data_IF_059859764358
#
_entry.id   IF_059859764358
#
_cell.length_a   1.000
_cell.length_b   1.000
_cell.length_c   1.000
_cell.angle_alpha   90.00
_cell.angle_beta   90.00
_cell.angle_gamma   90.00
#
_symmetry.space_group_name_H-M   'P 1'
#
loop_
_entity.id
_entity.type
_entity.pdbx_description
1 polymer ?
#
# COMPACT_ATOMS: atom_id res chain seq x y z
N UNK A 1 10.33 61.99 49.19
CA UNK A 1 10.92 61.00 47.75
C UNK A 1 10.75 59.57 47.83
N UNK A 2 10.99 59.14 46.89
CA UNK A 2 10.97 57.73 46.27
C UNK A 2 9.49 56.89 46.12
N UNK A 3 8.85 56.87 45.19
CA UNK A 3 7.79 56.02 44.38
C UNK A 3 8.61 54.65 44.06
N UNK A 4 8.04 53.67 44.55
CA UNK A 4 8.44 52.41 44.63
C UNK A 4 7.39 51.99 43.25
N UNK A 5 8.09 51.31 42.15
CA UNK A 5 7.24 50.61 41.41
C UNK A 5 7.23 49.12 41.88
N UNK A 6 6.40 48.69 40.67
CA UNK A 6 5.92 47.19 41.47
C UNK A 6 6.35 46.56 39.55
N UNK A 7 7.23 45.68 40.14
CA UNK A 7 7.55 44.74 38.85
C UNK A 7 7.05 43.70 38.50
N UNK A 8 5.69 43.59 37.62
CA UNK A 8 5.11 42.34 37.27
C UNK A 8 6.13 41.18 36.05
N UNK A 9 6.16 39.88 37.19
CA UNK A 9 7.40 39.27 36.73
C UNK A 9 6.77 38.55 35.62
N UNK A 10 6.64 38.41 34.46
CA UNK A 10 5.61 37.58 33.98
C UNK A 10 6.87 36.11 33.41
N UNK A 11 5.90 34.95 33.83
CA UNK A 11 6.73 33.47 33.96
C UNK A 11 6.21 33.19 32.36
N UNK A 12 6.55 33.61 31.41
CA UNK A 12 6.33 32.44 30.36
C UNK A 12 7.05 30.94 31.12
N UNK A 13 5.72 30.11 30.97
CA UNK A 13 5.83 28.48 31.25
C UNK A 13 5.79 28.03 29.90
N UNK A 14 7.10 27.60 29.47
CA UNK A 14 7.60 26.75 28.07
C UNK A 14 6.66 25.74 28.11
N UNK A 15 5.21 25.63 27.65
CA UNK A 15 4.83 24.62 27.31
C UNK A 15 5.57 23.21 26.16
N UNK A 16 6.38 22.51 26.76
CA UNK A 16 6.89 20.99 26.39
C UNK A 16 5.71 20.54 25.85
N UNK A 17 5.35 20.54 24.69
CA UNK A 17 4.47 19.55 23.70
C UNK A 17 4.94 18.16 23.88
N UNK A 18 4.85 17.38 24.87
CA UNK A 18 5.33 16.05 24.27
C UNK A 18 4.31 15.62 23.31
N UNK A 19 5.28 15.34 22.59
CA UNK A 19 4.47 14.32 21.24
C UNK A 19 5.07 13.05 21.67
N UNK A 20 3.84 11.80 21.83
CA UNK A 20 3.92 10.74 22.14
C UNK A 20 4.59 10.13 20.95
N UNK A 21 5.84 9.99 21.37
CA UNK A 21 6.74 8.49 20.51
C UNK A 21 5.37 7.42 19.57
N UNK A 22 5.50 7.35 18.60
CA UNK A 22 4.58 6.74 18.19
C UNK A 22 5.19 5.16 18.23
N UNK A 23 4.11 4.59 19.25
CA UNK A 23 4.35 3.21 19.59
C UNK A 23 4.11 2.36 17.96
N UNK A 24 5.93 1.64 18.27
CA UNK A 24 6.28 0.56 17.26
C UNK A 24 4.95 -0.73 17.75
N UNK A 25 4.63 -1.44 16.46
CA UNK A 25 3.89 -2.50 16.52
C UNK A 25 4.38 -3.58 16.87
N UNK A 26 4.05 -4.44 17.78
CA UNK A 26 4.55 -6.07 18.05
C UNK A 26 4.27 -7.06 16.45
N UNK A 27 5.71 -7.29 15.90
CA UNK A 27 5.67 -7.83 14.80
C UNK A 27 5.96 -9.50 15.57
N UNK A 28 4.99 -10.59 15.04
CA UNK A 28 5.33 -11.78 15.42
C UNK A 28 4.76 -12.58 13.72
N UNK A 29 5.66 -13.21 13.82
CA UNK A 29 6.22 -14.12 12.50
C UNK A 29 6.17 -15.67 12.73
N UNK A 30 5.87 -16.16 11.77
CA UNK A 30 5.74 -17.67 11.83
C UNK A 30 5.37 -18.46 10.22
N UNK A 31 4.97 -19.81 10.22
CA UNK A 31 4.77 -20.62 9.12
C UNK A 31 4.01 -21.45 9.28
N UNK A 32 2.52 -21.09 8.53
CA UNK A 32 1.68 -22.31 8.81
C UNK A 32 1.43 -22.62 7.62
N UNK A 33 1.56 -24.91 7.24
CA UNK A 33 1.49 -25.28 6.02
C UNK A 33 2.10 -24.89 5.04
N UNK A 34 3.59 -24.34 5.48
CA UNK A 34 4.39 -23.96 4.78
C UNK A 34 4.42 -22.52 4.10
N UNK A 35 2.95 -21.98 4.59
CA UNK A 35 2.97 -20.20 4.30
C UNK A 35 3.62 -19.31 5.30
N UNK A 36 4.30 -18.38 4.69
CA UNK A 36 4.74 -17.36 5.85
C UNK A 36 4.04 -16.50 6.49
N UNK A 37 3.88 -15.94 7.78
CA UNK A 37 3.01 -15.18 8.18
C UNK A 37 3.57 -13.71 8.73
N UNK A 38 2.53 -13.09 8.65
CA UNK A 38 3.46 -11.65 9.93
C UNK A 38 2.31 -10.77 10.11
N UNK A 39 2.04 -11.09 11.40
CA UNK A 39 0.89 -10.32 12.12
C UNK A 39 1.55 -9.06 13.09
N UNK A 40 1.01 -7.66 12.67
CA UNK A 40 1.45 -7.05 13.66
C UNK A 40 0.39 -6.77 14.31
N UNK A 41 0.52 -6.35 15.65
CA UNK A 41 -0.43 -6.04 17.16
C UNK A 41 -0.14 -4.80 17.68
N UNK A 42 -1.17 -4.21 18.33
CA UNK A 42 -0.70 -3.03 18.77
C UNK A 42 0.00 -2.90 20.36
N UNK A 43 1.01 -2.67 20.12
CA UNK A 43 1.70 -2.96 21.90
C UNK A 43 1.37 -1.78 22.75
N UNK A 44 0.58 -0.71 22.34
CA UNK A 44 0.60 0.70 23.45
C UNK A 44 -0.51 0.45 24.08
N UNK A 45 -1.71 -0.61 23.22
CA UNK A 45 -3.14 -0.93 23.50
C UNK A 45 -3.69 -1.68 23.60
N UNK A 46 -4.49 -2.67 24.20
CA UNK A 46 -5.01 -3.87 23.82
C UNK A 46 -5.73 -4.06 22.43
N UNK A 47 -5.29 -5.44 22.02
CA UNK A 47 -6.62 -5.63 20.77
C UNK A 47 -7.98 -5.26 20.96
N UNK A 48 -8.85 -4.89 19.76
CA UNK A 48 -9.81 -4.15 19.93
C UNK A 48 -11.14 -5.19 18.92
N UNK A 49 -10.68 -6.32 18.83
CA UNK A 49 -10.88 -7.73 18.02
C UNK A 49 -11.35 -7.41 16.54
N UNK A 50 -10.29 -6.18 16.06
CA UNK A 50 -11.18 -5.94 14.16
C UNK A 50 -9.51 -6.37 13.45
N UNK A 51 -9.25 -6.61 12.32
CA UNK A 51 -8.44 -7.18 11.54
C UNK A 51 -8.41 -7.18 10.58
N UNK A 52 -7.26 -6.68 10.06
CA UNK A 52 -7.17 -6.35 8.45
C UNK A 52 -6.31 -7.80 8.00
N UNK A 53 -6.67 -8.19 7.21
CA UNK A 53 -5.99 -9.51 6.27
C UNK A 53 -5.38 -8.54 4.69
N UNK A 54 -4.42 -8.99 4.79
CA UNK A 54 -3.72 -8.76 3.34
C UNK A 54 -3.70 -9.80 2.38
N UNK A 55 -4.10 -9.29 1.57
CA UNK A 55 -3.77 -10.77 0.33
C UNK A 55 -2.85 -9.88 -0.81
N UNK A 56 -2.04 -10.06 -1.18
CA UNK A 56 -0.68 -9.85 -1.99
C UNK A 56 -0.99 -10.45 -3.69
N UNK A 57 -0.72 -9.52 -4.55
CA UNK A 57 -0.86 -10.01 -6.14
C UNK A 57 -0.04 -10.67 -6.03
N UNK A 58 0.32 -10.74 -7.67
CA UNK A 58 1.09 -11.99 -8.17
C UNK A 58 2.70 -11.97 -7.90
N UNK A 59 2.83 -13.26 -7.59
CA UNK A 59 4.90 -13.16 -7.57
C UNK A 59 5.38 -14.53 -8.29
N UNK A 60 6.14 -14.52 -9.01
CA UNK A 60 6.81 -15.25 -9.72
C UNK A 60 6.75 -16.63 -8.98
N UNK A 61 7.09 -17.47 -9.27
CA UNK A 61 7.05 -18.97 -9.19
C UNK A 61 8.79 -19.17 -8.16
N UNK A 62 9.32 -18.56 -8.45
CA UNK A 62 10.71 -18.30 -8.12
C UNK A 62 11.13 -17.74 -7.34
N UNK A 63 10.05 -16.65 -6.92
CA UNK A 63 10.90 -15.74 -5.77
C UNK A 63 10.68 -16.46 -4.36
N UNK A 64 11.33 -15.98 -3.55
CA UNK A 64 10.89 -16.23 -2.04
C UNK A 64 9.78 -15.85 -1.89
N UNK A 65 9.49 -16.68 -0.57
CA UNK A 65 8.16 -16.90 -0.02
C UNK A 65 8.22 -16.04 1.30
N UNK A 66 7.74 -14.35 1.34
CA UNK A 66 8.05 -14.03 2.17
C UNK A 66 6.87 -13.04 2.80
N UNK A 67 6.27 -12.84 3.85
CA UNK A 67 5.26 -12.31 4.42
C UNK A 67 5.40 -10.49 4.89
N UNK A 68 6.05 -9.94 4.04
CA UNK A 68 6.36 -8.34 4.33
C UNK A 68 5.14 -7.49 4.26
N UNK A 69 4.96 -7.38 5.60
CA UNK A 69 4.12 -6.53 6.14
C UNK A 69 5.15 -5.19 6.79
N UNK A 70 4.28 -4.12 6.29
CA UNK A 70 5.05 -2.92 6.22
C UNK A 70 4.25 -2.15 7.10
N UNK A 71 3.60 -2.39 8.57
CA UNK A 71 3.22 -1.87 9.65
C UNK A 71 3.29 -0.02 9.69
N UNK A 72 4.34 0.47 9.78
CA UNK A 72 4.68 1.84 9.38
C UNK A 72 4.05 2.68 8.41
N UNK A 73 3.81 2.09 7.20
CA UNK A 73 3.02 2.92 6.28
C UNK A 73 1.69 3.15 6.68
N UNK A 74 1.58 4.64 6.73
CA UNK A 74 0.79 5.32 7.46
C UNK A 74 -0.52 4.95 7.77
N UNK A 75 -1.43 4.32 6.51
CA UNK A 75 -2.80 3.02 6.64
C UNK A 75 -2.85 2.58 7.87
N UNK A 76 -2.12 1.67 7.86
CA UNK A 76 -1.56 0.46 8.45
C UNK A 76 -1.37 0.63 9.94
N UNK A 77 -0.12 1.71 10.02
CA UNK A 77 0.00 2.27 11.67
C UNK A 77 -1.06 2.96 12.43
N UNK A 78 -1.72 3.82 11.42
CA UNK A 78 -3.15 4.46 12.18
C UNK A 78 -4.07 3.60 12.55
N UNK A 79 -4.04 2.16 11.56
CA UNK A 79 -5.03 1.18 12.29
C UNK A 79 -4.53 0.47 13.45
N UNK A 80 -3.44 0.25 13.59
CA UNK A 80 -2.83 -0.44 14.77
C UNK A 80 -2.53 0.68 16.05
N UNK A 81 -2.55 1.99 15.60
CA UNK A 81 -2.88 2.57 16.49
C UNK A 81 -4.07 3.03 17.06
N UNK A 82 -5.13 2.73 16.68
CA UNK A 82 -6.44 2.41 17.01
C UNK A 82 -6.65 1.11 17.79
N UNK A 83 -5.62 0.27 17.65
CA UNK A 83 -5.91 -0.72 18.42
C UNK A 83 -6.62 -1.77 17.48
N UNK A 84 -6.24 -1.90 16.18
CA UNK A 84 -6.43 -3.07 15.37
C UNK A 84 -5.30 -4.01 15.01
N UNK A 85 -5.35 -5.36 14.63
CA UNK A 85 -4.07 -5.98 13.92
C UNK A 85 -4.34 -5.96 12.31
N UNK A 86 -3.04 -5.99 11.61
CA UNK A 86 -2.86 -5.76 10.55
C UNK A 86 -1.96 -7.61 10.16
N UNK A 87 -2.67 -8.32 9.43
CA UNK A 87 -1.81 -9.45 9.43
C UNK A 87 -1.30 -9.64 7.59
N UNK A 88 -0.58 -10.63 7.31
CA UNK A 88 -0.28 -10.98 5.73
C UNK A 88 0.19 -12.27 5.58
N UNK A 89 0.01 -13.00 4.75
CA UNK A 89 0.58 -14.58 4.51
C UNK A 89 1.47 -14.18 3.08
N UNK A 90 2.51 -14.90 3.33
CA UNK A 90 3.46 -15.19 1.70
C UNK A 90 2.67 -16.24 0.72
N UNK A 91 1.38 -17.02 1.69
CA UNK A 91 1.22 -18.08 0.88
C UNK A 91 2.03 -19.18 1.05
N UNK A 92 1.17 -20.02 0.60
CA UNK A 92 1.96 -21.62 0.79
C UNK A 92 3.36 -21.88 -0.63
N UNK A 93 3.06 -20.86 -1.64
CA UNK A 93 3.44 -21.28 -2.86
C UNK A 93 3.33 -19.29 -3.63
N UNK A 94 3.74 -19.16 -4.75
CA UNK A 94 3.85 -18.21 -5.41
C UNK A 94 3.79 -18.50 -6.97
N UNK A 95 2.98 -17.51 -7.94
CA UNK A 95 2.63 -18.02 -9.27
C UNK A 95 0.75 -17.69 -9.21
N UNK A 96 0.18 -18.24 -10.31
CA UNK A 96 -1.53 -17.79 -9.94
C UNK A 96 -1.62 -18.94 -9.18
N UNK A 97 -2.51 -18.97 -8.07
CA UNK A 97 -3.18 -19.67 -7.37
C UNK A 97 -3.92 -19.69 -6.34
N UNK A 98 -4.98 -18.95 -7.20
CA UNK A 98 -6.45 -18.36 -6.39
C UNK A 98 -6.71 -19.09 -5.00
N UNK A 99 -6.77 -21.02 -5.54
CA UNK A 99 -7.53 -21.67 -4.55
C UNK A 99 -6.32 -22.03 -3.12
N UNK A 100 -5.07 -22.48 -3.10
CA UNK A 100 -4.20 -22.16 -2.32
C UNK A 100 -4.20 -20.79 -1.73
N UNK A 101 -4.05 -19.33 -1.93
CA UNK A 101 -4.03 -18.28 -1.50
C UNK A 101 -5.24 -18.32 -0.54
N UNK A 102 -6.72 -18.54 -1.04
CA UNK A 102 -7.68 -18.49 -0.45
C UNK A 102 -7.74 -19.70 1.14
N UNK A 103 -7.09 -20.64 0.62
CA UNK A 103 -6.98 -21.68 1.50
C UNK A 103 -6.09 -20.86 2.55
N UNK A 104 -4.91 -20.84 2.33
CA UNK A 104 -3.87 -19.87 3.35
C UNK A 104 -4.34 -19.33 4.19
N UNK A 105 -5.29 -17.86 3.54
CA UNK A 105 -5.42 -16.90 4.34
C UNK A 105 -6.99 -17.45 5.54
N UNK A 106 -7.63 -18.63 5.40
CA UNK A 106 -8.12 -19.34 6.14
C UNK A 106 -7.57 -19.32 7.07
N UNK A 107 -6.56 -20.27 6.55
CA UNK A 107 -5.64 -20.85 7.87
C UNK A 107 -5.09 -19.53 8.89
N UNK A 108 -4.23 -18.83 8.10
CA UNK A 108 -4.10 -17.70 9.04
C UNK A 108 -4.83 -16.71 10.03
N UNK A 109 -6.45 -16.46 9.23
CA UNK A 109 -7.52 -16.65 10.41
C UNK A 109 -7.47 -17.47 11.33
N UNK A 110 -7.66 -18.71 11.14
CA UNK A 110 -8.23 -19.18 12.00
C UNK A 110 -6.76 -19.54 13.10
N UNK A 111 -5.45 -19.11 12.65
CA UNK A 111 -3.96 -19.13 13.63
C UNK A 111 -4.54 -18.23 14.52
N UNK A 112 -4.88 -16.77 13.98
CA UNK A 112 -4.92 -15.62 14.82
C UNK A 112 -6.72 -15.88 15.52
N UNK A 113 -7.25 -16.47 15.46
CA UNK A 113 -8.54 -16.46 16.04
C UNK A 113 -8.41 -17.80 17.24
N UNK A 114 -7.60 -18.44 17.39
CA UNK A 114 -6.94 -19.54 18.52
C UNK A 114 -5.98 -18.54 19.41
N UNK A 115 -5.24 -18.09 18.52
CA UNK A 115 -3.86 -17.35 19.48
C UNK A 115 -4.35 -15.92 20.06
N UNK A 116 -4.69 -15.21 19.93
CA UNK A 116 -4.74 -14.58 20.07
C UNK A 116 -6.94 -13.91 20.73
N UNK A 117 -7.83 -15.13 20.62
CA UNK A 117 -9.63 -14.78 20.83
C UNK A 117 -9.85 -14.47 19.71
N UNK A 118 -11.15 -14.46 19.58
CA UNK A 118 -12.29 -14.40 18.19
C UNK A 118 -12.06 -12.81 17.86
N UNK A 119 -11.95 -12.65 16.05
CA UNK A 119 -12.12 -11.47 16.20
C UNK A 119 -13.55 -11.29 16.07
N UNK A 120 -14.24 -9.96 15.97
CA UNK A 120 -15.33 -9.52 15.98
C UNK A 120 -15.59 -8.74 14.09
N UNK A 121 -14.39 -8.63 13.67
CA UNK A 121 -14.65 -7.94 12.76
C UNK A 121 -13.23 -8.19 11.95
N UNK A 122 -13.13 -8.83 10.39
CA UNK A 122 -12.10 -9.12 9.75
C UNK A 122 -12.66 -8.53 8.00
N UNK A 123 -11.94 -7.39 7.58
CA UNK A 123 -11.38 -6.80 6.36
C UNK A 123 -10.90 -7.14 5.93
N UNK A 124 -10.59 -8.03 4.76
CA UNK A 124 -9.82 -8.19 3.93
C UNK A 124 -9.30 -7.28 2.31
N UNK A 125 -8.08 -6.92 2.66
CA UNK A 125 -7.68 -5.88 1.27
C UNK A 125 -6.60 -6.94 0.44
N UNK A 126 -7.08 -6.62 -1.02
CA UNK A 126 -6.03 -7.67 -1.60
C UNK A 126 -5.64 -6.62 -2.94
N UNK A 127 -4.25 -6.55 -3.28
CA UNK A 127 -3.73 -6.31 -4.43
C UNK A 127 -4.15 -7.09 -5.42
N UNK A 128 -4.41 -6.38 -6.93
CA UNK A 128 -4.21 -7.41 -8.43
C UNK A 128 -4.71 -8.44 -8.26
N UNK A 129 -3.70 -9.57 -8.12
CA UNK A 129 -4.18 -10.59 -8.18
C UNK A 129 -5.12 -11.36 -6.79
N UNK A 130 -4.59 -10.59 -5.65
CA UNK A 130 -5.16 -10.63 -4.58
C UNK A 130 -6.67 -9.46 -4.46
N UNK A 131 -6.61 -8.64 -5.01
CA UNK A 131 -8.02 -8.68 -5.37
C UNK A 131 -9.13 -9.31 -6.16
N UNK A 132 -8.49 -9.95 -6.93
CA UNK A 132 -9.12 -11.66 -7.42
C UNK A 132 -9.45 -12.37 -6.43
N UNK A 133 -8.71 -12.46 -5.49
CA UNK A 133 -8.95 -13.62 -4.57
C UNK A 133 -10.11 -12.88 -3.57
N UNK A 134 -9.97 -11.81 -3.18
CA UNK A 134 -10.93 -10.72 -2.26
C UNK A 134 -12.39 -11.29 -2.70
N UNK A 135 -12.37 -11.01 -3.95
CA UNK A 135 -13.74 -11.32 -5.13
C UNK A 135 -13.95 -12.58 -5.16
N UNK A 136 -13.31 -13.90 -5.44
CA UNK A 136 -13.74 -15.28 -4.91
C UNK A 136 -14.45 -15.43 -3.55
N UNK A 137 -13.63 -14.60 -2.33
CA UNK A 137 -13.75 -15.04 -0.74
C UNK A 137 -15.51 -14.47 -1.13
N UNK A 138 -15.20 -13.12 -1.47
CA UNK A 138 -16.87 -12.27 -1.22
C UNK A 138 -17.72 -13.35 -2.00
N UNK A 139 -18.06 -14.07 -3.13
CA UNK A 139 -18.31 -14.82 -3.74
C UNK A 139 -19.21 -16.51 -2.87
N UNK A 140 -18.15 -17.03 -2.11
CA UNK A 140 -18.11 -17.90 -1.37
C UNK A 140 -18.99 -17.66 -0.87
N UNK A 141 -18.94 -16.42 -0.08
CA UNK A 141 -19.79 -15.96 1.38
C UNK A 141 -19.27 -16.67 2.54
N UNK A 142 -19.85 -17.08 4.00
CA UNK A 142 -19.53 -17.45 4.98
C UNK A 142 -19.51 -16.17 5.82
N UNK A 143 -18.96 -16.77 6.71
CA UNK A 143 -18.89 -16.01 8.18
C UNK A 143 -17.74 -15.32 9.02
N UNK A 144 -16.51 -16.14 7.72
CA UNK A 144 -15.23 -15.86 8.24
C UNK A 144 -14.92 -14.03 8.06
N UNK A 145 -15.17 -13.57 7.53
CA UNK A 145 -15.02 -12.53 6.57
C UNK A 145 -16.36 -11.69 5.98
N UNK A 146 -16.29 -10.43 6.95
CA UNK A 146 -17.06 -9.30 6.96
C UNK A 146 -17.17 -8.22 5.74
N UNK A 147 -16.22 -8.05 5.21
CA UNK A 147 -15.41 -7.34 4.49
C UNK A 147 -14.92 -7.47 3.00
N UNK A 148 -14.24 -7.36 2.08
CA UNK A 148 -13.98 -7.64 0.89
C UNK A 148 -13.33 -6.19 0.19
N UNK A 149 -12.16 -5.98 0.36
CA UNK A 149 -11.56 -4.52 -0.39
C UNK A 149 -10.60 -5.16 -1.59
N UNK A 150 -10.88 -4.78 -2.81
CA UNK A 150 -10.32 -5.11 -4.00
C UNK A 150 -9.73 -4.18 -4.58
N UNK A 151 -8.43 -4.08 -4.52
CA UNK A 151 -8.04 -2.73 -5.11
C UNK A 151 -6.72 -2.71 -6.83
N UNK A 152 -7.12 -2.64 -7.64
CA UNK A 152 -6.62 -2.81 -8.80
C UNK A 152 -7.19 -4.64 -9.39
N UNK A 153 -8.20 -4.98 -8.95
CA UNK A 153 -7.99 -6.57 -9.08
C UNK A 153 -7.97 -6.90 -10.72
N UNK A 154 -7.35 -8.12 -10.95
CA UNK A 154 -6.74 -8.95 -11.73
C UNK A 154 -8.13 -9.54 -12.02
N UNK A 155 -8.93 -9.27 -12.71
CA UNK A 155 -10.57 -10.04 -12.98
C UNK A 155 -10.68 -11.00 -13.88
N UNK A 156 -9.77 -10.78 -14.81
CA UNK A 156 -9.30 -11.45 -15.53
C UNK A 156 -8.45 -12.66 -15.69
N UNK A 157 -7.87 -13.07 -14.45
CA UNK A 157 -6.69 -13.75 -14.39
C UNK A 157 -7.66 -14.87 -13.60
N UNK A 158 -7.05 -16.56 -14.55
CA UNK A 158 -7.14 -17.91 -14.16
C UNK A 158 -6.31 -19.02 -14.24
N UNK A 159 -6.48 -19.33 -13.01
CA UNK A 159 -5.82 -20.53 -12.26
C UNK A 159 -5.61 -21.56 -13.48
N UNK A 160 -4.02 -21.72 -13.20
CA UNK A 160 -4.15 -22.78 -14.58
C UNK A 160 -5.52 -24.74 -14.03
N UNK A 161 -6.08 -24.72 -15.01
CA UNK A 161 -7.07 -26.19 -14.82
C UNK A 161 -8.74 -25.39 -14.14
N UNK A 162 -8.98 -24.28 -13.22
CA UNK A 162 -9.68 -23.55 -12.97
C UNK A 162 -10.91 -23.33 -13.54
N UNK A 163 -11.56 -24.58 -14.19
CA UNK A 163 -13.03 -24.04 -14.98
C UNK A 163 -13.48 -23.05 -14.24
N UNK A 164 -14.15 -22.53 -13.23
CA UNK A 164 -14.79 -22.22 -12.80
C UNK A 164 -14.38 -20.40 -12.26
N UNK A 165 -13.94 -19.50 -13.23
CA UNK A 165 -13.78 -17.80 -13.05
C UNK A 165 -15.47 -17.81 -11.69
N UNK A 166 -15.09 -15.90 -12.17
CA UNK A 166 -16.11 -15.35 -10.67
C UNK A 166 -17.61 -15.53 -11.39
N UNK A 167 -18.31 -16.31 -10.24
CA UNK A 167 -19.41 -16.76 -10.64
C UNK A 167 -20.36 -15.52 -10.62
N UNK A 168 -19.79 -13.81 -10.25
CA UNK A 168 -20.82 -12.96 -10.20
C UNK A 168 -21.56 -12.87 -9.78
N UNK A 169 -21.64 -13.12 -8.13
CA UNK A 169 -22.62 -13.30 -7.35
C UNK A 169 -21.81 -12.82 -5.79
N UNK A 170 -21.91 -11.90 -5.47
CA UNK A 170 -20.94 -11.68 -4.50
C UNK A 170 -22.03 -11.41 -3.68
N UNK A 171 -21.76 -12.22 -2.13
CA UNK A 171 -22.39 -12.96 -0.92
C UNK A 171 -22.03 -12.05 0.34
N UNK A 172 -21.30 -11.38 0.16
CA UNK A 172 -20.17 -10.60 0.97
C UNK A 172 -20.53 -9.05 0.89
N UNK A 173 -20.04 -8.05 1.51
CA UNK A 173 -19.73 -6.63 1.14
C UNK A 173 -18.19 -6.76 0.59
N UNK A 174 -18.36 -6.41 -0.98
CA UNK A 174 -17.14 -5.77 -1.49
C UNK A 174 -17.05 -4.57 -2.62
N UNK A 175 -16.38 -4.07 -2.47
CA UNK A 175 -15.40 -2.72 -2.60
C UNK A 175 -14.44 -2.78 -3.40
N UNK A 176 -14.38 -2.62 -4.74
CA UNK A 176 -13.53 -2.35 -5.80
C UNK A 176 -12.95 -0.91 -5.73
N UNK A 177 -11.56 -1.06 -5.53
CA UNK A 177 -11.29 0.23 -5.75
C UNK A 177 -10.08 0.18 -7.11
N UNK A 178 -10.26 0.86 -7.66
CA UNK A 178 -9.68 0.93 -9.22
C UNK A 178 -9.26 2.41 -9.86
N UNK A 179 -7.88 2.58 -10.22
CA UNK A 179 -7.38 3.59 -10.84
C UNK A 179 -8.37 3.74 -12.64
N UNK A 180 -7.61 4.67 -13.15
CA UNK A 180 -8.47 5.03 -14.60
C UNK A 180 -8.03 3.77 -15.63
N UNK A 181 -6.54 3.38 -15.84
CA UNK A 181 -6.50 2.88 -16.05
C UNK A 181 -6.89 1.11 -16.22
N UNK A 182 -7.41 1.27 -14.94
CA UNK A 182 -7.89 -0.36 -14.46
C UNK A 182 -9.50 -0.62 -14.66
N UNK A 183 -10.71 0.28 -14.80
CA UNK A 183 -12.14 0.84 -13.91
C UNK A 183 -12.27 -0.21 -14.40
N UNK A 184 -12.25 -0.63 -15.61
CA UNK A 184 -13.16 -1.06 -17.00
C UNK A 184 -13.75 -2.63 -16.36
N UNK A 185 -12.83 -3.01 -15.91
CA UNK A 185 -12.44 -4.56 -15.12
C UNK A 185 -13.83 -4.92 -14.21
N UNK A 186 -14.00 -4.00 -12.82
CA UNK A 186 -14.96 -3.83 -12.06
C UNK A 186 -15.63 -3.38 -12.68
N UNK A 187 -15.87 -2.43 -13.22
CA UNK A 187 -17.46 -1.70 -14.12
C UNK A 187 -17.72 -2.91 -14.61
N UNK A 188 -17.39 -3.40 -15.34
CA UNK A 188 -18.33 -4.78 -16.13
C UNK A 188 -18.86 -5.88 -15.02
N UNK A 189 -17.85 -6.35 -13.96
CA UNK A 189 -18.19 -7.38 -13.00
C UNK A 189 -19.67 -6.62 -12.34
N UNK A 190 -19.92 -5.12 -12.02
CA UNK A 190 -21.12 -4.50 -11.43
C UNK A 190 -21.74 -4.66 -12.36
N UNK A 191 -21.77 -4.20 -13.48
CA UNK A 191 -22.96 -4.47 -14.53
C UNK A 191 -23.23 -6.03 -15.04
N UNK A 192 -22.51 -7.37 -15.18
CA UNK A 192 -22.95 -8.10 -15.13
C UNK A 192 -23.60 -9.14 -13.73
N UNK A 193 -22.96 -8.78 -12.33
CA UNK A 193 -24.18 -8.51 -11.50
C UNK A 193 -25.42 -8.13 -11.26
N UNK A 194 -25.12 -6.66 -11.73
CA UNK A 194 -26.65 -6.46 -11.60
C UNK A 194 -27.97 -6.92 -12.23
N UNK A 195 -27.44 -7.58 -13.46
CA UNK A 195 -27.94 -8.16 -14.63
C UNK A 195 -28.62 -9.76 -13.98
N UNK A 196 -28.03 -9.81 -12.91
CA UNK A 196 -28.59 -11.36 -12.35
C UNK A 196 -29.89 -11.69 -11.67
N UNK A 197 -31.19 -11.55 -11.82
CA UNK A 197 -32.00 -11.76 -11.43
C UNK A 197 -32.10 -12.78 -10.25
N UNK A 198 -32.83 -12.87 -9.14
CA UNK A 198 -33.20 -14.34 -8.32
C UNK A 198 -32.16 -14.56 -7.39
N UNK A 199 -31.17 -13.87 -7.21
CA UNK A 199 -29.85 -14.51 -6.74
C UNK A 199 -29.82 -13.33 -5.33
N UNK A 200 -29.77 -14.10 -4.09
CA UNK A 200 -29.80 -13.27 -3.11
C UNK A 200 -27.66 -12.56 -3.04
N UNK A 201 -27.68 -11.41 -3.53
CA UNK A 201 -26.20 -11.09 -3.62
C UNK A 201 -26.09 -9.90 -2.86
N UNK A 202 -25.18 -9.31 -2.65
CA UNK A 202 -24.90 -8.04 -2.32
C UNK A 202 -24.11 -7.23 -3.30
N UNK A 203 -24.87 -6.02 -3.55
CA UNK A 203 -24.61 -5.25 -4.76
C UNK A 203 -22.99 -5.20 -4.24
N UNK A 204 -22.36 -4.93 -5.22
CA UNK A 204 -20.80 -4.88 -5.37
C UNK A 204 -20.62 -2.99 -5.24
N UNK A 205 -19.73 -2.30 -4.72
CA UNK A 205 -18.76 -0.97 -4.96
C UNK A 205 -18.06 -0.72 -5.79
N UNK A 206 -18.16 0.31 -6.43
CA UNK A 206 -16.69 0.26 -7.20
C UNK A 206 -16.28 1.93 -6.79
N UNK A 207 -14.86 2.43 -6.39
CA UNK A 207 -14.40 3.75 -6.25
C UNK A 207 -13.35 4.00 -7.02
N UNK A 208 -13.59 5.12 -7.86
CA UNK A 208 -12.36 5.47 -8.41
C UNK A 208 -11.15 6.18 -7.99
N UNK A 209 -10.11 5.67 -8.41
CA UNK A 209 -8.68 6.42 -8.10
C UNK A 209 -8.41 7.64 -9.92
N UNK A 210 -8.69 8.53 -9.58
CA UNK A 210 -8.18 9.91 -10.87
C UNK A 210 -6.90 9.91 -11.19
N UNK A 211 -6.00 8.61 -11.15
CA UNK A 211 -4.64 8.70 -11.57
C UNK A 211 -4.43 7.23 -12.44
N UNK A 212 -4.20 7.12 -13.29
CA UNK A 212 -3.10 6.36 -14.19
C UNK A 212 -2.29 5.29 -13.36
N UNK A 213 -2.24 3.94 -13.84
CA UNK A 213 -1.02 2.95 -13.08
C UNK A 213 -1.74 1.80 -12.45
N UNK A 214 -1.46 0.65 -12.17
CA UNK A 214 -1.37 -0.51 -11.57
C UNK A 214 -1.82 -0.36 -10.44
N UNK A 215 -2.91 -0.55 -9.48
CA UNK A 215 -2.74 -0.28 -7.81
C UNK A 215 -1.86 0.86 -7.49
N UNK A 216 -2.13 1.63 -8.41
CA UNK A 216 -1.18 3.15 -7.95
C UNK A 216 -2.36 3.50 -6.96
N UNK A 217 -2.67 2.98 -5.63
CA UNK A 217 -3.13 3.48 -4.49
C UNK A 217 -2.33 4.15 -3.12
N UNK A 218 -2.65 4.91 -2.65
CA UNK A 218 -1.55 5.95 -1.55
C UNK A 218 -2.30 5.14 -0.77
N UNK A 219 -1.29 5.33 0.71
CA UNK A 219 -1.77 5.01 1.59
C UNK A 219 -3.43 5.61 2.15
N UNK A 220 -3.64 7.07 2.06
CA UNK A 220 -4.60 7.69 2.55
C UNK A 220 -5.87 7.15 1.86
N UNK A 221 -5.37 6.22 0.57
CA UNK A 221 -6.80 6.05 -0.30
C UNK A 221 -6.86 4.56 0.63
N UNK A 222 -6.16 3.87 0.96
CA UNK A 222 -6.03 2.46 1.74
C UNK A 222 -6.92 2.72 2.99
N UNK A 223 -6.56 3.66 3.24
CA UNK A 223 -7.17 3.93 4.90
C UNK A 223 -8.52 4.25 4.43
N UNK A 224 -8.79 5.05 3.60
CA UNK A 224 -9.82 5.40 3.26
C UNK A 224 -10.92 4.10 2.93
N UNK A 225 -10.62 3.52 2.04
CA UNK A 225 -11.51 2.13 1.74
C UNK A 225 -11.76 1.61 3.20
N UNK A 226 -10.85 1.04 3.81
CA UNK A 226 -10.94 0.62 4.60
C UNK A 226 -11.53 1.02 5.97
N UNK A 227 -11.99 2.22 6.11
CA UNK A 227 -12.55 3.09 6.78
C UNK A 227 -14.42 2.99 6.14
N UNK A 228 -14.54 2.99 4.81
CA UNK A 228 -15.38 3.02 4.11
C UNK A 228 -16.32 1.50 4.24
N UNK A 229 -15.25 0.64 4.23
CA UNK A 229 -15.78 -0.74 4.16
C UNK A 229 -16.13 -0.75 5.69
N UNK A 230 -15.92 -0.40 6.95
CA UNK A 230 -16.06 -0.50 7.86
C UNK A 230 -16.98 0.27 8.33
N UNK A 231 -17.25 1.36 7.78
CA UNK A 231 -18.42 2.60 7.45
C UNK A 231 -20.07 2.11 7.18
N UNK A 232 -19.53 0.67 5.96
CA UNK A 232 -21.10 -0.02 5.30
C UNK A 232 -20.97 -0.99 6.22
N UNK A 233 -20.21 -1.97 6.95
CA UNK A 233 -20.72 -2.82 8.11
C UNK A 233 -21.15 -2.34 8.69
N UNK A 234 -20.99 -1.36 9.75
CA UNK A 234 -21.93 -0.87 10.48
C UNK A 234 -23.20 -0.10 10.22
N UNK A 235 -23.58 0.19 9.17
CA UNK A 235 -24.00 1.49 8.76
C UNK A 235 -24.84 1.12 7.53
N UNK A 236 -24.46 -0.52 7.23
CA UNK A 236 -25.37 -0.53 5.57
C UNK A 236 -24.81 0.06 4.87
N UNK A 237 -25.62 0.12 3.46
CA UNK A 237 -25.00 0.93 2.49
C UNK A 237 -25.21 2.46 2.45
N UNK A 238 -25.65 3.35 3.08
CA UNK A 238 -26.32 4.22 3.55
C UNK A 238 -24.82 5.08 3.90
N UNK A 239 -24.08 3.77 4.87
CA UNK A 239 -23.02 4.23 5.39
C UNK A 239 -21.58 4.73 4.65
N UNK A 240 -21.69 4.27 3.00
CA UNK A 240 -20.93 4.43 2.41
C UNK A 240 -20.90 6.17 1.96
N UNK A 241 -19.49 6.52 1.36
CA UNK A 241 -20.03 8.10 0.42
C UNK A 241 -20.31 7.86 -0.31
N UNK A 242 -20.97 8.98 -0.57
CA UNK A 242 -21.85 9.18 -1.72
C UNK A 242 -21.64 10.11 -3.07
N UNK A 243 -21.48 9.72 -4.53
CA UNK A 243 -21.12 10.59 -5.10
C UNK A 243 -22.04 11.50 -6.05
N UNK A 244 -21.08 12.79 -5.87
CA UNK A 244 -21.61 13.58 -5.57
C UNK A 244 -22.08 14.68 -7.44
N UNK A 245 -21.18 14.06 -8.21
CA UNK A 245 -21.16 14.29 -9.61
C UNK A 245 -21.37 13.56 -11.00
N UNK A 246 -21.10 11.93 -10.71
CA UNK A 246 -20.79 10.64 -11.35
C UNK A 246 -21.60 9.92 -10.96
N UNK A 247 -21.81 8.63 -11.06
CA UNK A 247 -21.87 7.46 -11.21
C UNK A 247 -21.34 6.58 -9.99
N UNK A 248 -19.59 6.60 -10.19
CA UNK A 248 -19.12 6.42 -9.18
C UNK A 248 -18.32 7.43 -8.80
N UNK A 249 -18.23 7.27 -6.90
CA UNK A 249 -17.08 7.81 -6.06
C UNK A 249 -15.73 8.33 -6.13
N UNK A 250 -15.27 9.27 -6.37
CA UNK A 250 -14.18 9.19 -6.72
C UNK A 250 -13.22 9.76 -5.32
N UNK A 251 -12.49 8.61 -5.18
CA UNK A 251 -11.92 8.53 -3.59
C UNK A 251 -10.33 8.86 -3.51
N UNK A 252 -10.27 9.70 -5.14
CA UNK A 252 -8.34 9.95 -4.66
C UNK A 252 -8.28 10.98 -3.96
N UNK A 253 -7.10 10.63 -3.14
CA UNK A 253 -6.43 11.17 -2.25
C UNK A 253 -5.25 11.96 -2.86
N UNK A 254 -5.08 13.09 -2.65
CA UNK A 254 -3.72 13.73 -3.33
C UNK A 254 -3.07 13.36 -1.86
N UNK A 255 -1.57 12.96 -2.36
CA UNK A 255 -0.51 12.59 -1.61
C UNK A 255 0.26 13.70 -0.68
N UNK A 256 0.02 13.48 0.12
CA UNK A 256 0.70 14.50 1.38
C UNK A 256 1.92 14.15 1.84
N UNK A 257 3.56 14.01 1.77
CA UNK A 257 4.61 13.59 2.10
C UNK A 257 5.22 14.19 3.16
N UNK A 258 4.77 15.08 3.38
CA UNK A 258 5.09 16.28 4.41
C UNK A 258 6.15 16.94 3.94
N UNK A 259 7.64 17.57 4.65
CA UNK A 259 8.11 18.65 4.63
C UNK A 259 9.58 17.78 3.75
N UNK A 260 10.25 17.80 2.91
CA UNK A 260 11.42 17.21 2.21
C UNK A 260 12.26 17.06 3.49
N UNK A 261 13.09 15.76 3.78
CA UNK A 261 13.77 15.28 4.20
C UNK A 261 15.53 15.12 3.49
N UNK A 262 15.80 15.44 2.24
CA UNK A 262 17.06 15.10 1.57
C UNK A 262 17.81 16.31 1.63
N UNK A 263 18.96 16.19 1.79
CA UNK A 263 20.16 16.85 1.64
C UNK A 263 20.32 17.76 0.27
N UNK A 264 19.62 19.15 -0.07
CA UNK A 264 20.41 19.59 -1.53
C UNK A 264 21.96 20.06 -1.43
N UNK A 265 22.63 19.37 -2.40
CA UNK A 265 24.51 20.22 -3.03
C UNK A 265 24.15 21.58 -2.69
N UNK A 266 25.08 22.22 -2.16
CA UNK A 266 25.40 23.52 -2.19
C UNK A 266 25.25 24.32 -3.71
N UNK A 267 25.69 23.79 -4.75
CA UNK A 267 25.51 24.11 -6.16
C UNK A 267 24.07 23.73 -6.99
N UNK A 268 23.05 23.17 -6.09
CA UNK A 268 22.17 22.64 -6.65
C UNK A 268 22.22 21.99 -7.59
N UNK A 269 23.16 21.00 -7.96
CA UNK A 269 23.03 20.04 -9.12
C UNK A 269 22.95 18.39 -8.65
N UNK A 270 22.81 18.52 -7.02
CA UNK A 270 22.67 16.98 -6.68
C UNK A 270 21.75 17.03 -5.17
N UNK A 271 21.52 15.76 -4.81
CA UNK A 271 20.63 15.62 -3.31
C UNK A 271 21.80 14.36 -3.09
N UNK A 272 21.33 14.34 -1.83
CA UNK A 272 21.14 13.09 -0.74
C UNK A 272 20.32 12.61 -0.58
N UNK A 273 19.52 11.34 -0.69
CA UNK A 273 18.66 11.00 -0.34
C UNK A 273 18.68 9.16 -0.15
N UNK A 274 17.60 8.70 1.27
CA UNK A 274 17.64 8.00 1.57
C UNK A 274 16.66 6.80 1.74
N UNK A 275 16.86 4.81 1.73
CA UNK A 275 16.53 4.37 1.25
C UNK A 275 15.52 4.05 2.80
N UNK A 276 14.24 4.21 2.06
CA UNK A 276 12.65 3.79 3.19
C UNK A 276 12.98 2.41 3.49
N UNK A 277 12.28 1.78 1.95
CA UNK A 277 11.74 0.27 1.99
C UNK A 277 12.40 -0.10 1.22
N UNK A 278 12.98 -1.44 0.95
CA UNK A 278 12.74 -2.55 -0.21
C UNK A 278 12.02 -3.43 -0.28
N UNK A 279 11.72 -3.80 -1.41
CA UNK A 279 10.97 -4.82 -2.14
C UNK A 279 11.77 -6.26 -1.83
N UNK A 280 11.49 -6.93 -0.64
CA UNK A 280 12.32 -8.70 -1.04
C UNK A 280 11.38 -9.24 -2.03
N UNK A 281 10.63 -8.91 -3.04
CA UNK A 281 10.33 -9.79 -4.25
C UNK A 281 11.09 -9.31 -5.30
N UNK A 282 11.28 -8.15 -5.61
CA UNK A 282 11.36 -7.21 -6.84
C UNK A 282 12.73 -6.59 -6.70
N UNK A 283 13.58 -6.62 -5.39
CA UNK A 283 14.46 -5.47 -5.46
C UNK A 283 13.92 -3.77 -5.50
N UNK A 284 13.20 -3.72 -6.16
CA UNK A 284 12.71 -2.19 -5.70
C UNK A 284 12.98 -1.65 -4.61
N UNK A 285 13.53 -0.11 -5.04
CA UNK A 285 13.82 0.59 -3.50
C UNK A 285 13.12 1.94 -3.56
N UNK A 286 12.45 2.17 -2.30
CA UNK A 286 11.61 3.28 -2.27
C UNK A 286 12.70 4.75 -1.38
N UNK A 287 12.43 5.36 -2.02
CA UNK A 287 13.18 6.91 -1.27
C UNK A 287 12.56 7.86 -1.00
N UNK A 288 12.73 8.33 0.12
CA UNK A 288 12.76 9.83 0.64
C UNK A 288 12.46 11.50 -0.37
N UNK A 289 12.96 10.46 -1.26
CA UNK A 289 13.01 11.71 -2.63
C UNK A 289 11.45 12.23 -2.74
N UNK A 290 11.30 13.36 -3.11
CA UNK A 290 10.01 13.91 -3.39
C UNK A 290 10.18 14.53 -4.99
N UNK A 291 9.04 14.47 -5.85
CA UNK A 291 9.58 15.11 -6.78
C UNK A 291 9.90 16.53 -7.48
N UNK A 292 9.71 17.43 -5.85
CA UNK A 292 10.11 19.00 -6.08
C UNK A 292 11.57 18.57 -5.65
N UNK A 293 12.15 17.79 -4.86
CA UNK A 293 13.46 17.96 -4.94
C UNK A 293 14.40 17.35 -5.88
N UNK A 294 13.35 16.41 -7.28
CA UNK A 294 14.07 16.43 -8.01
C UNK A 294 14.19 17.45 -8.92
N UNK A 295 12.89 18.42 -8.87
CA UNK A 295 12.98 19.33 -10.19
C UNK A 295 13.90 20.51 -9.50
N UNK A 296 13.92 20.43 -7.93
CA UNK A 296 14.94 22.05 -7.20
C UNK A 296 16.45 21.92 -7.63
N UNK A 297 16.52 20.48 -8.25
CA UNK A 297 18.45 20.05 -8.84
C UNK A 297 18.62 20.51 -10.28
N UNK A 298 16.83 20.45 -10.76
CA UNK A 298 17.09 21.00 -12.44
C UNK A 298 16.68 19.14 -12.97
N UNK A 299 16.51 18.51 -12.60
CA UNK A 299 16.31 16.97 -12.95
C UNK A 299 14.65 16.57 -12.98
N UNK A 300 14.39 17.31 -14.43
CA UNK A 300 12.87 16.82 -14.74
C UNK A 300 13.20 15.83 -15.53
N UNK A 301 11.47 15.26 -15.72
CA UNK A 301 11.08 13.64 -16.54
C UNK A 301 11.69 13.54 -17.61
N UNK A 302 12.09 12.21 -18.15
CA UNK A 302 12.88 12.19 -19.27
C UNK A 302 14.50 12.29 -19.36
N UNK A 303 14.78 12.86 -18.21
CA UNK A 303 16.48 12.86 -17.98
C UNK A 303 17.04 12.51 -17.57
N UNK A 304 18.66 12.49 -17.83
CA UNK A 304 19.16 11.31 -17.38
C UNK A 304 20.16 11.95 -16.00
N UNK A 305 20.76 11.26 -14.69
CA UNK A 305 21.27 11.73 -14.16
C UNK A 305 22.18 10.59 -13.56
N UNK A 306 23.33 11.10 -12.79
CA UNK A 306 24.35 9.95 -12.40
C UNK A 306 23.44 9.96 -10.56
N UNK A 307 23.76 8.22 -10.48
CA UNK A 307 23.18 7.90 -9.35
C UNK A 307 24.78 7.05 -8.63
N UNK A 308 25.04 7.70 -7.16
CA UNK A 308 25.92 7.35 -7.15
C UNK A 308 25.78 6.25 -5.22
N UNK A 309 25.98 5.63 -5.35
CA UNK A 309 26.18 4.54 -4.22
C UNK A 309 27.75 3.92 -3.35
N UNK A 310 27.52 4.60 -2.43
CA UNK A 310 29.30 4.13 -1.92
C UNK A 310 30.11 4.75 -3.18
N UNK A 311 30.88 3.65 -3.77
CA UNK A 311 31.98 4.15 -4.88
C UNK A 311 31.25 3.54 -5.98
N UNK A 312 30.26 3.27 -6.19
CA UNK A 312 29.27 2.95 -7.56
C UNK A 312 28.55 3.87 -8.15
N UNK A 313 29.12 3.76 -9.47
CA UNK A 313 27.88 5.02 -10.27
C UNK A 313 27.15 4.39 -11.30
N UNK A 314 26.19 4.65 -11.80
CA UNK A 314 25.15 4.42 -12.65
C UNK A 314 24.51 6.03 -13.09
N UNK A 315 24.10 5.56 -14.14
CA UNK A 315 23.36 6.67 -14.97
C UNK A 315 21.80 6.09 -14.78
N UNK A 316 20.84 6.58 -14.19
CA UNK A 316 19.21 6.77 -14.36
C UNK A 316 18.37 7.65 -14.60
N UNK A 317 17.53 6.91 -15.04
CA UNK A 317 16.48 8.07 -15.97
C UNK A 317 15.24 8.74 -14.98
N UNK A 318 15.12 9.67 -14.68
CA UNK A 318 13.84 10.39 -14.28
C UNK A 318 12.63 9.96 -15.14
N UNK A 319 12.03 8.33 -15.37
CA UNK A 319 10.83 7.97 -15.80
C UNK A 319 9.63 8.64 -15.36
N UNK A 320 8.52 7.65 -15.85
CA UNK A 320 7.10 7.95 -15.26
C UNK A 320 6.50 6.36 -14.67
N UNK A 321 7.33 5.35 -15.04
CA UNK A 321 7.44 4.01 -15.33
C UNK A 321 8.31 3.29 -15.24
N UNK A 322 8.17 1.74 -15.16
CA UNK A 322 8.70 0.85 -15.68
C UNK A 322 9.55 1.01 -16.90
N UNK A 323 8.59 1.19 -17.70
CA UNK A 323 8.57 1.26 -19.22
C UNK A 323 9.23 2.49 -19.79
N UNK A 324 9.73 3.53 -19.29
CA UNK A 324 10.66 4.69 -19.39
C UNK A 324 11.92 3.92 -19.57
N UNK A 325 12.51 3.03 -19.26
CA UNK A 325 13.44 2.62 -19.80
C UNK A 325 13.63 0.89 -20.45
N UNK A 326 15.09 0.87 -21.32
CA UNK A 326 15.11 -0.26 -21.28
C UNK A 326 15.71 -1.58 -20.41
N UNK A 327 15.26 -2.62 -20.66
CA UNK A 327 15.53 -3.80 -19.96
C UNK A 327 16.84 -3.81 -19.08
N UNK A 328 16.88 -3.89 -17.83
CA UNK A 328 18.27 -3.61 -17.24
C UNK A 328 19.21 -2.43 -16.93
N UNK A 329 18.22 -1.02 -17.47
CA UNK A 329 18.20 0.09 -17.30
C UNK A 329 17.66 0.56 -15.40
N UNK A 330 18.39 1.73 -14.93
CA UNK A 330 17.96 2.44 -13.87
C UNK A 330 17.01 3.41 -14.27
N UNK A 331 16.46 3.14 -13.31
CA UNK A 331 14.82 4.55 -13.43
C UNK A 331 14.40 4.77 -12.03
N UNK A 332 13.97 6.09 -12.10
CA UNK A 332 13.40 7.13 -10.74
C UNK A 332 12.16 6.99 -11.42
N UNK A 333 11.25 7.35 -10.72
CA UNK A 333 9.52 7.54 -10.72
C UNK A 333 8.30 7.34 -9.68
N UNK A 334 8.12 8.29 -9.69
CA UNK A 334 6.96 9.11 -8.50
C UNK A 334 6.12 7.81 -8.15
N UNK A 335 6.00 7.37 -6.69
CA UNK A 335 5.00 6.33 -6.75
C UNK A 335 3.19 7.43 -5.83
N UNK A 336 2.43 6.82 -5.72
CA UNK A 336 0.87 7.26 -5.25
C UNK A 336 1.46 8.34 -4.11
N UNK A 337 2.36 8.01 -3.37
CA UNK A 337 2.61 8.68 -1.74
C UNK A 337 3.02 10.27 -1.85
N UNK A 338 3.79 10.37 -2.98
CA UNK A 338 4.11 11.50 -3.28
C UNK A 338 5.73 11.60 -3.06
N UNK A 339 6.51 10.04 -2.70
CA UNK A 339 7.70 9.86 -2.80
C UNK A 339 8.34 9.39 -4.25
N UNK A 340 9.34 8.47 -3.90
CA UNK A 340 9.91 7.64 -5.57
C UNK A 340 10.15 6.29 -5.31
N UNK A 341 10.15 6.04 -6.51
CA UNK A 341 11.14 4.45 -6.59
C UNK A 341 11.98 4.70 -7.28
N UNK A 342 13.17 3.96 -6.74
CA UNK A 342 14.28 3.26 -7.45
C UNK A 342 14.42 1.69 -7.98
N UNK A 343 14.30 2.13 -9.32
CA UNK A 343 14.05 0.50 -9.99
C UNK A 343 15.40 0.50 -10.85
N UNK A 344 15.17 -1.13 -11.09
CA UNK A 344 16.19 -1.35 -12.03
C UNK A 344 15.11 -2.55 -13.17
N UNK A 345 14.88 -1.88 -14.71
CA UNK A 345 13.75 -2.45 -15.12
C UNK A 345 13.85 -4.17 -15.37
N UNK A 346 13.45 -4.92 -15.59
CA UNK A 346 13.48 -6.54 -15.03
C UNK A 346 14.73 -6.80 -14.17
N UNK A 347 15.28 -6.37 -13.33
CA UNK A 347 16.26 -6.62 -12.50
C UNK A 347 16.38 -6.35 -10.99
N UNK A 348 16.82 -6.30 -10.38
CA UNK A 348 17.22 -6.32 -8.42
C UNK A 348 17.70 -4.77 -8.53
N UNK A 349 17.53 -4.02 -8.37
CA UNK A 349 18.03 -2.68 -8.01
C UNK A 349 18.98 -2.30 -6.38
N UNK A 350 18.15 -3.25 -5.33
CA UNK A 350 18.54 -2.91 -4.18
C UNK A 350 19.93 -4.39 -4.15
N UNK A 351 19.86 -4.80 -5.14
CA UNK A 351 20.49 -6.60 -5.07
C UNK A 351 21.92 -5.74 -5.69
N UNK A 352 21.62 -5.12 -6.56
CA UNK A 352 22.67 -4.36 -7.96
C UNK A 352 23.69 -3.53 -7.34
N UNK A 353 23.16 -2.45 -6.19
CA UNK A 353 24.40 -1.54 -5.80
C UNK A 353 23.71 -1.89 -4.39
N UNK A 354 23.62 -2.98 -3.34
CA UNK A 354 23.82 -3.20 -2.11
C UNK A 354 23.08 -2.26 -1.45
N UNK A 355 21.64 -2.20 -1.68
CA UNK A 355 21.33 -1.25 -0.94
C UNK A 355 19.94 -1.93 0.02
N UNK A 356 19.78 -1.37 0.96
CA UNK A 356 19.19 -1.67 2.51
C UNK A 356 18.34 -0.64 2.66
N UNK A 357 17.61 -0.60 4.06
CA UNK A 357 16.59 0.54 4.16
C UNK A 357 17.73 1.34 5.27
N UNK A 358 17.92 2.21 5.25
CA UNK A 358 18.85 3.47 5.56
C UNK A 358 20.04 3.60 4.88
N UNK A 359 20.25 2.82 3.84
CA UNK A 359 21.10 3.20 2.74
C UNK A 359 21.27 4.26 2.06
N UNK A 360 22.18 5.79 2.13
CA UNK A 360 22.03 6.58 1.65
C UNK A 360 22.63 6.71 0.00
N UNK A 361 21.44 6.96 -0.94
CA UNK A 361 22.08 7.47 -2.58
C UNK A 361 22.13 8.93 -2.48
N UNK A 362 23.38 9.16 -3.70
CA UNK A 362 23.55 10.86 -4.05
C UNK A 362 23.25 10.74 -5.58
N UNK A 363 22.17 11.49 -6.12
CA UNK A 363 21.62 11.83 -7.31
C UNK A 363 22.54 13.05 -7.46
N UNK A 364 22.86 13.27 -9.07
CA UNK A 364 23.47 14.40 -9.40
C UNK A 364 23.48 14.74 -10.86
N UNK A 365 22.45 16.15 -11.38
CA UNK A 365 22.46 16.02 -12.49
C UNK A 365 23.51 15.76 -13.79
N UNK A 366 23.74 15.61 -14.66
CA UNK A 366 24.75 15.75 -15.58
C UNK A 366 25.36 16.69 -15.93
N UNK A 367 26.13 17.45 -16.24
CA UNK A 367 26.50 19.08 -16.70
C UNK A 367 25.69 18.87 -18.17
N UNK A 368 25.63 20.15 -18.53
CA UNK A 368 24.47 20.31 -19.20
C UNK A 368 25.31 20.19 -21.11
N UNK A 369 24.86 19.36 -21.60
CA UNK A 369 26.01 19.11 -22.83
C UNK A 369 25.88 20.82 -23.91
N UNK A 370 27.23 20.92 -23.67
CA UNK A 370 27.46 22.62 -24.47
C UNK A 370 26.99 22.24 -25.96
#
# INVERSE_FOLDING_TARGET
MRRARLLLSCFAGTLIAYLPSRAEADLTTGTIDGAHYTIATPSHRPWNQQLVLIAHGYRPESAPLVADLFPHQSAYQTLIDEGWMVAKTSYRRNGIIVADAITDLDQLLAHINATYGPTNRVILMGDSMGGTIATHLAERGGDDYDGLIAIGAALELREHGDAHGLNLAPQLPLLFVANRSEFDGPRNYLNETSAREGVHLVSPVLFRIDRDGHVNVNQAERLFAIRAMNSWLDRGRPGLPHPVLDKFFDATQRPNPGLSQVAIDADARGLTAKVTEVSAIYGNVFLNLQPADMAAIGWTEGLWAELIVGDQTFRVRHGRDFDSVERGEWVVFPNADGFTWLSRNWGNAAETANLHVGSEIHLRRFPASN
#
